data_IF_086309564299
#
_entry.id   IF_086309564299
#
_cell.length_a   1.000
_cell.length_b   1.000
_cell.length_c   1.000
_cell.angle_alpha   90.00
_cell.angle_beta   90.00
_cell.angle_gamma   90.00
#
_symmetry.space_group_name_H-M   'P 1'
#
loop_
_entity.id
_entity.type
_entity.pdbx_description
1 polymer ?
#
# COMPACT_ATOMS: atom_id res chain seq x y z
N UNK A 1 -18.92 -10.89 3.24
CA UNK A 1 -17.21 -10.87 2.71
C UNK A 1 -17.47 -12.51 2.14
N UNK A 2 -17.73 -13.43 2.20
CA UNK A 2 -18.09 -14.90 1.51
C UNK A 2 -19.09 -14.54 0.80
N UNK A 3 -20.48 -14.49 0.83
CA UNK A 3 -21.69 -13.73 0.35
C UNK A 3 -21.10 -12.04 -0.58
N UNK A 4 -20.11 -11.66 -0.45
CA UNK A 4 -19.96 -10.86 -1.25
C UNK A 4 -18.98 -10.92 -2.15
N UNK A 5 -17.68 -12.04 -2.03
CA UNK A 5 -17.08 -12.33 -2.89
C UNK A 5 -17.62 -13.08 -4.41
N UNK A 6 -19.13 -14.40 -3.28
CA UNK A 6 -19.50 -14.70 -4.74
C UNK A 6 -20.42 -14.51 -5.26
N UNK A 7 -21.65 -13.59 -4.60
CA UNK A 7 -22.01 -12.43 -5.54
C UNK A 7 -21.88 -11.25 -6.62
N UNK A 8 -20.83 -10.75 -6.34
CA UNK A 8 -20.15 -9.46 -6.33
C UNK A 8 -18.72 -9.57 -7.41
N UNK A 9 -17.92 -10.62 -6.54
CA UNK A 9 -16.45 -10.72 -7.96
C UNK A 9 -16.51 -11.77 -8.12
N UNK A 10 -16.79 -13.07 -8.29
CA UNK A 10 -17.20 -14.42 -8.91
C UNK A 10 -17.28 -13.92 -10.32
N UNK A 11 -18.60 -13.66 -10.21
CA UNK A 11 -19.68 -13.38 -11.60
C UNK A 11 -18.55 -12.21 -13.02
N UNK A 12 -17.85 -10.85 -12.50
CA UNK A 12 -17.10 -10.83 -12.68
C UNK A 12 -15.93 -10.62 -12.97
N UNK A 13 -15.44 -11.86 -12.31
CA UNK A 13 -13.81 -11.98 -12.21
C UNK A 13 -13.23 -12.12 -13.73
N UNK A 14 -13.60 -12.16 -14.97
CA UNK A 14 -12.77 -12.21 -16.11
C UNK A 14 -12.87 -10.50 -16.57
N UNK A 15 -14.09 -9.67 -16.36
CA UNK A 15 -13.87 -8.38 -16.29
C UNK A 15 -12.73 -7.69 -15.66
N UNK A 16 -11.99 -8.11 -14.95
CA UNK A 16 -11.09 -7.58 -14.18
C UNK A 16 -10.35 -7.47 -14.81
N UNK A 17 -9.95 -8.39 -15.43
CA UNK A 17 -8.82 -8.06 -16.63
C UNK A 17 -9.44 -7.71 -18.16
N UNK A 18 -10.55 -6.95 -18.02
CA UNK A 18 -10.95 -6.40 -19.26
C UNK A 18 -11.62 -7.56 -20.29
N UNK A 19 -12.71 -8.94 -19.66
CA UNK A 19 -12.96 -10.04 -20.21
C UNK A 19 -12.18 -10.58 -21.59
N UNK A 20 -12.44 -11.21 -22.46
CA UNK A 20 -12.01 -11.51 -23.46
C UNK A 20 -11.13 -10.47 -24.68
N UNK A 21 -11.65 -9.36 -24.88
CA UNK A 21 -10.71 -7.99 -25.42
C UNK A 21 -9.82 -7.51 -24.23
N UNK A 22 -9.86 -7.32 -23.48
CA UNK A 22 -8.59 -6.89 -22.77
C UNK A 22 -9.36 -5.57 -22.41
N UNK A 23 -10.47 -4.93 -22.01
CA UNK A 23 -11.13 -3.92 -22.79
C UNK A 23 -10.72 -3.02 -21.20
N UNK A 24 -9.85 -2.17 -21.00
CA UNK A 24 -9.29 -1.20 -20.12
C UNK A 24 -10.33 -0.51 -19.47
N UNK A 25 -11.15 -0.16 -20.05
CA UNK A 25 -12.24 0.46 -19.51
C UNK A 25 -13.49 -0.13 -18.70
N UNK A 26 -13.48 -1.63 -19.16
CA UNK A 26 -14.42 -2.40 -18.77
C UNK A 26 -13.37 -2.73 -17.25
N UNK A 27 -12.40 -3.27 -17.56
CA UNK A 27 -11.46 -3.45 -16.26
C UNK A 27 -11.59 -2.19 -15.34
N UNK A 28 -11.46 -1.36 -15.38
CA UNK A 28 -11.14 -0.09 -14.64
C UNK A 28 -12.84 0.42 -13.89
N UNK A 29 -13.71 0.27 -15.11
CA UNK A 29 -15.33 0.54 -14.22
C UNK A 29 -15.41 -1.17 -13.13
N UNK A 30 -14.68 -1.73 -13.39
CA UNK A 30 -15.19 -3.28 -12.55
C UNK A 30 -14.61 -3.33 -11.44
N UNK A 31 -12.90 -3.17 -11.37
CA UNK A 31 -12.32 -2.53 -10.27
C UNK A 31 -13.07 -1.35 -9.36
N UNK A 32 -13.65 -0.23 -9.77
CA UNK A 32 -13.46 0.78 -9.10
C UNK A 32 -15.43 0.27 -8.79
N UNK A 33 -15.97 -0.58 -8.67
CA UNK A 33 -17.09 -1.49 -8.35
C UNK A 33 -16.94 -2.26 -6.95
N UNK A 34 -15.88 -3.22 -7.52
CA UNK A 34 -15.60 -4.13 -6.67
C UNK A 34 -14.92 -3.35 -5.10
N UNK A 35 -14.10 -2.77 -5.55
CA UNK A 35 -13.23 -1.72 -4.36
C UNK A 35 -14.46 -0.80 -3.82
N UNK A 36 -15.41 -0.21 -4.10
CA UNK A 36 -16.37 0.72 -3.65
C UNK A 36 -16.80 -0.26 -2.65
N UNK A 37 -17.74 -1.47 -3.13
CA UNK A 37 -18.21 -2.57 -2.12
C UNK A 37 -17.22 -3.12 -1.37
N UNK A 38 -15.96 -3.09 -0.88
CA UNK A 38 -14.86 -3.06 -0.13
C UNK A 38 -14.90 -2.34 0.52
N UNK A 39 -15.14 -0.63 0.79
CA UNK A 39 -15.17 -0.05 1.57
C UNK A 39 -16.37 -0.25 2.21
N UNK A 40 -17.74 -0.13 1.31
CA UNK A 40 -18.62 -0.50 2.27
C UNK A 40 -18.84 -1.60 3.17
N UNK A 41 -17.87 -2.35 2.88
CA UNK A 41 -17.46 -3.51 3.94
C UNK A 41 -16.82 -3.20 5.37
N UNK A 42 -16.56 -1.69 4.82
CA UNK A 42 -15.41 -1.09 5.87
C UNK A 42 -14.01 -2.10 6.24
N UNK A 43 -13.55 -2.75 4.89
CA UNK A 43 -12.15 -3.04 4.77
C UNK A 43 -11.56 -1.69 4.35
N UNK A 44 -11.85 -0.53 3.73
CA UNK A 44 -10.76 -0.20 4.00
C UNK A 44 -10.26 0.88 5.36
N UNK A 45 -10.88 1.25 6.23
CA UNK A 45 -10.73 1.88 7.41
C UNK A 45 -10.40 -0.32 8.34
N UNK A 46 -10.64 -0.91 7.89
CA UNK A 46 -10.32 -2.39 8.84
C UNK A 46 -9.11 -1.99 9.78
N UNK A 47 -8.04 -1.91 9.65
CA UNK A 47 -7.23 -1.70 10.84
C UNK A 47 -6.19 -0.55 11.31
N UNK A 48 -7.68 0.99 10.64
CA UNK A 48 -6.97 1.50 11.31
C UNK A 48 -7.66 1.79 13.22
N UNK A 49 -7.56 2.41 14.38
CA UNK A 49 -7.71 2.51 15.62
C UNK A 49 -9.56 2.71 15.85
N UNK A 50 -10.09 2.19 16.51
CA UNK A 50 -11.07 2.04 16.88
C UNK A 50 -11.30 3.66 17.22
N UNK A 51 -10.56 4.31 17.91
CA UNK A 51 -10.55 5.22 18.49
C UNK A 51 -10.37 6.94 17.40
N UNK A 52 -10.22 6.43 16.58
CA UNK A 52 -9.96 6.53 15.23
C UNK A 52 -11.17 6.90 13.91
N UNK A 53 -12.23 5.91 14.44
CA UNK A 53 -13.07 5.49 14.25
C UNK A 53 -13.28 4.34 12.81
N UNK A 54 -11.83 3.61 13.15
CA UNK A 54 -12.21 2.42 12.49
C UNK A 54 -12.40 1.19 12.95
N UNK A 55 -11.96 -0.31 12.48
CA UNK A 55 -12.66 -1.26 12.97
C UNK A 55 -11.53 -1.80 14.02
N UNK A 56 -10.34 -1.46 14.21
CA UNK A 56 -9.27 -2.01 14.93
C UNK A 56 -9.01 -3.11 14.72
N UNK A 57 -8.99 -3.76 13.51
CA UNK A 57 -8.48 -5.13 13.48
C UNK A 57 -7.15 -5.19 13.42
N UNK A 58 -6.64 -5.94 14.58
CA UNK A 58 -5.10 -6.14 14.83
C UNK A 58 -4.80 -7.47 15.16
N UNK A 59 -5.62 -8.68 15.03
CA UNK A 59 -5.28 -9.41 15.00
C UNK A 59 -4.87 -9.93 13.18
N UNK A 60 -3.18 -10.72 13.16
CA UNK A 60 -3.22 -10.88 11.96
C UNK A 60 -3.86 -12.61 12.03
N UNK A 61 -4.26 -13.46 12.68
CA UNK A 61 -5.21 -14.89 12.34
C UNK A 61 -6.70 -13.64 11.73
N UNK A 62 -7.45 -12.66 11.87
CA UNK A 62 -8.06 -12.47 11.59
C UNK A 62 -8.02 -11.56 9.94
N UNK A 63 -6.99 -10.64 10.35
CA UNK A 63 -6.57 -10.46 8.54
C UNK A 63 -6.31 -11.45 7.48
N UNK A 64 -5.58 -12.62 7.87
CA UNK A 64 -5.72 -13.63 7.01
C UNK A 64 -7.41 -14.31 6.73
N UNK A 65 -7.89 -14.32 7.52
CA UNK A 65 -8.97 -14.76 6.99
C UNK A 65 -9.82 -14.03 6.18
N UNK A 66 -9.51 -12.34 6.34
CA UNK A 66 -10.12 -11.32 4.90
C UNK A 66 -8.97 -11.98 3.95
N UNK A 67 -7.98 -11.71 4.03
CA UNK A 67 -7.61 -11.97 2.58
C UNK A 67 -7.67 -13.60 1.95
N UNK A 68 -7.56 -14.53 2.49
CA UNK A 68 -8.34 -15.86 2.09
C UNK A 68 -9.83 -15.71 1.43
N UNK A 69 -10.71 -15.12 2.08
CA UNK A 69 -12.27 -14.93 1.37
C UNK A 69 -11.91 -13.92 0.32
N UNK A 70 -11.13 -13.26 0.16
CA UNK A 70 -11.35 -12.29 -0.95
C UNK A 70 -10.61 -12.94 -1.95
N UNK A 71 -8.81 -13.61 -1.88
CA UNK A 71 -8.22 -14.31 -2.78
C UNK A 71 -9.28 -15.57 -3.29
N UNK A 72 -10.13 -15.86 -3.06
CA UNK A 72 -10.92 -17.21 -3.31
C UNK A 72 -11.73 -16.09 -4.63
N UNK A 73 -12.00 -14.91 -4.51
CA UNK A 73 -12.29 -14.17 -5.80
C UNK A 73 -10.99 -14.01 -7.08
N UNK A 74 -10.29 -12.82 -6.35
CA UNK A 74 -9.12 -12.61 -6.64
C UNK A 74 -8.23 -11.90 -5.97
N UNK A 75 -6.66 -12.79 -6.20
CA UNK A 75 -5.36 -12.71 -4.96
C UNK A 75 -5.31 -10.55 -5.28
N UNK A 76 -5.86 -10.38 -6.67
CA UNK A 76 -4.88 -9.02 -6.50
C UNK A 76 -5.58 -8.07 -5.33
N UNK A 77 -6.96 -8.56 -5.50
CA UNK A 77 -7.87 -7.77 -4.69
C UNK A 77 -7.96 -7.31 -3.28
N UNK A 78 -7.28 -8.33 -2.50
CA UNK A 78 -6.68 -8.29 -1.36
C UNK A 78 -5.51 -7.22 -1.52
N UNK A 79 -4.09 -7.56 -1.89
CA UNK A 79 -3.32 -6.29 -2.31
C UNK A 79 -3.60 -5.54 -2.75
N UNK A 80 -3.86 -4.69 -3.33
CA UNK A 80 -4.23 -3.40 -3.91
C UNK A 80 -5.03 -2.55 -2.98
N UNK A 81 -5.75 -2.63 -2.29
CA UNK A 81 -6.83 -2.43 -1.38
C UNK A 81 -6.12 -2.45 -0.19
N UNK A 82 -7.02 -3.36 0.88
CA UNK A 82 -7.06 -3.15 2.73
C UNK A 82 -5.29 -3.71 2.57
N UNK A 83 -4.43 -5.06 1.94
CA UNK A 83 -3.32 -4.87 2.22
C UNK A 83 -2.13 -4.63 1.99
N UNK A 84 -1.95 -3.82 0.81
CA UNK A 84 -1.23 -2.33 1.07
C UNK A 84 -1.36 -1.25 1.60
N UNK A 85 -2.88 -1.05 2.00
CA UNK A 85 -3.29 0.23 3.30
C UNK A 85 -2.79 0.06 4.21
N UNK A 86 -2.67 -1.54 5.12
CA UNK A 86 -2.77 -2.38 6.18
C UNK A 86 -1.26 -2.05 6.04
N UNK A 87 -0.42 -2.41 5.50
CA UNK A 87 0.98 -2.65 4.81
C UNK A 87 1.73 -1.50 5.05
N UNK A 88 1.03 -0.07 4.67
CA UNK A 88 1.50 1.51 4.63
C UNK A 88 1.27 1.93 6.21
N UNK A 89 0.15 1.94 6.63
CA UNK A 89 -0.16 1.38 7.95
C UNK A 89 0.45 1.46 9.38
N UNK A 90 0.87 0.05 9.23
CA UNK A 90 1.19 -0.90 9.98
C UNK A 90 2.20 -0.36 10.75
N UNK A 91 3.57 0.00 10.05
CA UNK A 91 4.73 0.55 10.76
C UNK A 91 4.65 2.02 11.53
N UNK A 92 3.95 2.86 11.14
CA UNK A 92 3.24 4.10 12.11
C UNK A 92 2.85 3.96 13.24
N UNK A 93 1.33 2.66 13.16
CA UNK A 93 1.02 2.16 14.47
C UNK A 93 1.84 1.44 15.42
N UNK A 94 2.99 0.50 14.87
CA UNK A 94 3.80 0.17 15.52
C UNK A 94 5.44 0.81 16.81
N UNK A 95 5.82 1.85 15.02
CA UNK A 95 6.29 2.96 15.73
C UNK A 95 5.45 4.25 17.30
N UNK A 96 4.11 3.80 17.21
CA UNK A 96 3.47 4.60 17.97
C UNK A 96 3.16 6.16 17.01
N UNK A 97 3.66 6.53 16.32
CA UNK A 97 3.43 8.01 15.47
C UNK A 97 1.95 7.79 14.92
N UNK A 98 1.43 8.28 15.87
CA UNK A 98 0.15 8.68 15.71
C UNK A 98 -0.76 9.68 15.20
N UNK A 99 0.58 10.86 15.56
CA UNK A 99 0.63 11.84 14.60
C UNK A 99 0.36 11.91 12.86
N UNK A 100 1.51 10.95 12.38
CA UNK A 100 1.41 10.81 10.94
C UNK A 100 -0.01 9.49 10.95
N UNK A 101 -0.55 8.73 11.66
CA UNK A 101 -1.82 7.79 11.33
C UNK A 101 -3.07 8.74 11.17
N UNK A 102 -2.91 9.87 11.82
CA UNK A 102 -3.96 11.35 11.82
C UNK A 102 -3.68 12.02 10.65
N UNK A 103 -2.39 12.58 10.27
CA UNK A 103 -2.26 13.06 9.46
C UNK A 103 -2.54 12.58 7.85
N UNK A 104 -2.14 11.37 7.47
CA UNK A 104 -1.81 10.79 6.44
C UNK A 104 -3.06 9.84 6.02
N UNK A 105 -3.50 9.14 7.19
CA UNK A 105 -4.42 8.19 6.64
C UNK A 105 -5.90 8.23 7.06
N UNK A 106 -6.16 8.84 8.26
CA UNK A 106 -7.85 8.81 8.92
C UNK A 106 -8.50 9.58 8.11
N UNK A 107 -8.66 10.78 7.68
CA UNK A 107 -9.73 11.11 6.70
C UNK A 107 -9.93 10.23 5.79
N UNK A 108 -8.80 9.68 5.00
CA UNK A 108 -8.92 8.83 3.22
C UNK A 108 -9.49 7.75 4.17
N UNK A 109 -8.95 7.19 5.22
CA UNK A 109 -9.60 5.81 5.08
C UNK A 109 -11.00 5.42 5.86
N UNK A 110 -11.55 6.92 5.86
CA UNK A 110 -13.09 7.36 6.85
C UNK A 110 -13.78 7.59 5.62
N UNK A 111 -13.31 8.12 4.72
CA UNK A 111 -13.97 8.36 3.30
C UNK A 111 -14.23 7.15 3.00
N UNK A 112 -15.94 7.30 2.28
CA UNK A 112 -16.65 6.19 1.20
C UNK A 112 -15.69 5.56 -0.12
N UNK A 113 -15.41 6.88 -0.83
CA UNK A 113 -14.13 6.58 -1.71
C UNK A 113 -12.95 5.31 -1.45
N UNK A 114 -12.74 4.65 -2.75
CA UNK A 114 -11.70 3.97 -2.65
C UNK A 114 -10.16 4.47 -2.66
N UNK A 115 -9.92 4.44 -1.83
CA UNK A 115 -8.16 4.77 -1.69
C UNK A 115 -6.95 3.79 -1.50
N UNK A 116 -6.22 4.01 -2.09
CA UNK A 116 -5.10 3.33 -2.43
C UNK A 116 -3.37 3.74 -1.69
N UNK A 117 -2.78 3.05 -1.20
CA UNK A 117 -1.13 3.19 -0.45
C UNK A 117 -0.03 2.30 -1.39
N UNK A 118 1.06 2.76 -1.64
CA UNK A 118 1.60 1.95 -1.88
C UNK A 118 2.71 1.86 -1.30
N UNK A 119 3.55 1.19 -1.59
CA UNK A 119 4.53 0.28 -0.78
C UNK A 119 5.66 0.56 -1.47
N UNK A 120 6.86 0.94 -1.70
CA UNK A 120 8.35 0.95 -2.45
C UNK A 120 9.43 0.57 -1.73
N UNK A 121 9.55 -1.10 -1.92
CA UNK A 121 10.88 -1.19 -1.43
C UNK A 121 11.75 -1.60 -2.25
N UNK A 122 11.83 -2.65 -3.63
CA UNK A 122 12.64 -2.77 -4.66
C UNK A 122 12.47 -1.69 -5.32
N UNK A 123 14.13 -1.92 -5.39
CA UNK A 123 15.26 -0.98 -6.21
C UNK A 123 15.57 -1.78 -7.51
N UNK A 124 15.97 -1.21 -9.23
CA UNK A 124 16.66 -1.62 -10.19
C UNK A 124 17.69 -2.66 -9.48
N UNK A 125 18.51 -2.18 -8.78
CA UNK A 125 19.52 -3.05 -8.55
C UNK A 125 19.46 -4.53 -7.21
N UNK A 126 17.98 -4.64 -7.02
CA UNK A 126 17.13 -6.02 -6.02
C UNK A 126 17.03 -5.08 -5.06
N UNK A 127 15.92 -6.31 -4.19
CA UNK A 127 15.24 -6.18 -2.96
C UNK A 127 15.29 -7.00 -2.11
N UNK A 128 16.15 -7.77 -2.38
CA UNK A 128 16.33 -9.73 -1.79
C UNK A 128 16.96 -9.01 -0.53
N UNK A 129 18.16 -7.69 -1.07
CA UNK A 129 19.33 -7.49 0.05
C UNK A 129 18.71 -7.21 0.98
N UNK A 130 17.45 -6.19 1.31
CA UNK A 130 16.85 -5.59 2.19
C UNK A 130 16.71 -6.57 3.72
N UNK A 131 16.34 -7.46 3.24
CA UNK A 131 16.07 -8.97 4.32
C UNK A 131 17.43 -9.62 4.87
N UNK A 132 18.36 -9.25 4.15
CA UNK A 132 19.14 -10.51 4.25
C UNK A 132 20.13 -9.84 5.61
N UNK A 133 19.99 -10.33 6.64
CA UNK A 133 20.59 -9.98 8.12
C UNK A 133 22.53 -10.03 7.92
N UNK A 134 22.64 -10.63 6.55
CA UNK A 134 24.62 -10.21 6.51
C UNK A 134 24.67 -8.74 6.34
N UNK A 135 23.74 -8.48 4.95
CA UNK A 135 24.00 -7.24 3.94
C UNK A 135 23.63 -5.87 4.84
N UNK A 136 22.34 -6.18 5.94
CA UNK A 136 22.26 -4.78 6.92
C UNK A 136 21.84 -3.53 6.38
N UNK A 137 21.06 -3.86 5.49
CA UNK A 137 20.47 -2.46 4.42
C UNK A 137 21.69 -2.30 3.26
N UNK A 138 23.00 -2.42 3.18
CA UNK A 138 23.92 -1.79 3.16
C UNK A 138 23.87 -1.59 1.02
N UNK A 139 23.24 -2.28 0.71
CA UNK A 139 22.47 -2.20 -0.59
C UNK A 139 21.54 -1.58 -1.01
N UNK A 140 20.62 -0.31 0.05
CA UNK A 140 19.58 -0.08 -0.77
C UNK A 140 20.70 1.50 -1.26
N UNK A 141 20.27 2.02 -2.31
CA UNK A 141 20.83 3.04 -3.00
C UNK A 141 19.84 3.83 -2.98
N UNK A 142 18.58 4.12 -2.49
CA UNK A 142 17.67 4.94 -2.49
C UNK A 142 18.09 6.05 -0.71
N UNK A 143 18.96 7.03 -1.16
CA UNK A 143 19.39 7.80 0.21
C UNK A 143 18.11 8.69 0.74
N UNK A 144 18.11 9.17 1.42
CA UNK A 144 17.45 10.44 2.26
C UNK A 144 18.14 10.71 3.06
N UNK A 145 18.03 12.16 3.04
CA UNK A 145 18.88 13.35 3.50
C UNK A 145 17.72 14.37 4.07
N UNK A 146 18.33 14.80 6.00
CA UNK A 146 17.33 15.93 6.27
C UNK A 146 18.08 16.87 5.81
N UNK A 147 17.20 17.82 5.34
CA UNK A 147 17.57 19.07 5.49
C UNK A 147 16.53 20.50 5.71
N UNK A 148 17.17 20.94 6.62
CA UNK A 148 15.88 21.67 7.54
C UNK A 148 15.28 20.49 8.41
N UNK A 149 13.53 21.00 8.11
CA UNK A 149 12.88 20.31 8.83
C UNK A 149 12.02 19.17 7.45
N UNK A 150 12.88 19.13 6.79
CA UNK A 150 12.17 18.46 5.66
C UNK A 150 12.80 17.48 4.73
N UNK A 151 12.15 15.81 4.54
CA UNK A 151 13.60 15.04 3.86
C UNK A 151 13.69 14.94 2.60
N UNK A 152 14.62 14.91 1.89
CA UNK A 152 14.70 15.09 0.63
C UNK A 152 15.64 13.40 0.61
N UNK A 153 14.53 12.73 -0.33
CA UNK A 153 14.77 11.21 -1.10
C UNK A 153 15.36 11.51 -2.44
N UNK A 154 16.76 10.52 -2.46
CA UNK A 154 17.09 9.96 -3.96
C UNK A 154 17.03 9.16 -4.48
N UNK A 155 16.62 8.26 -5.34
CA UNK A 155 16.50 7.04 -5.76
C UNK A 155 15.37 6.78 -6.75
N UNK A 156 15.46 5.36 -6.94
CA UNK A 156 14.17 4.64 -8.13
C UNK A 156 13.82 3.51 -7.43
N UNK A 157 12.59 2.92 -7.52
CA UNK A 157 11.72 2.14 -7.15
C UNK A 157 11.35 1.24 -8.21
N UNK A 158 11.49 0.16 -7.90
CA UNK A 158 10.89 -1.07 -9.52
C UNK A 158 9.59 -1.91 -8.61
N UNK A 159 8.45 -1.88 -9.38
CA UNK A 159 7.54 -3.10 -9.03
C UNK A 159 6.76 -2.43 -7.78
N UNK A 160 6.65 -1.22 -7.45
CA UNK A 160 5.55 -0.97 -6.69
C UNK A 160 4.08 -0.70 -7.44
N UNK A 161 3.37 -1.94 -6.37
CA UNK A 161 2.00 -2.14 -6.82
C UNK A 161 1.28 -0.69 -5.88
N UNK A 162 0.36 -0.11 -6.96
CA UNK A 162 -0.33 0.71 -7.04
C UNK A 162 0.45 1.69 -7.35
N UNK A 163 1.22 2.12 -7.81
CA UNK A 163 2.34 3.08 -7.69
C UNK A 163 1.79 4.35 -8.57
N UNK A 164 0.86 4.20 -10.07
CA UNK A 164 0.18 4.51 -10.80
C UNK A 164 -0.70 6.06 -10.09
N UNK A 165 -1.53 5.36 -8.90
CA UNK A 165 -3.05 5.70 -8.77
C UNK A 165 -3.22 5.56 -7.04
N UNK A 166 -1.95 5.34 -6.30
CA UNK A 166 -1.93 5.77 -4.73
C UNK A 166 -2.08 7.08 -4.52
N UNK A 167 -3.26 7.10 -3.69
CA UNK A 167 -3.37 8.70 -3.42
C UNK A 167 -3.71 8.83 -1.57
N UNK A 168 -3.23 7.81 -0.82
CA UNK A 168 -2.71 7.97 0.30
C UNK A 168 -1.29 8.03 0.11
N UNK A 169 -0.70 7.53 0.09
CA UNK A 169 0.88 7.69 0.58
C UNK A 169 1.52 6.55 -0.30
N UNK A 170 3.02 6.96 -0.54
CA UNK A 170 4.09 6.44 -0.51
C UNK A 170 4.58 6.07 0.22
N UNK A 171 5.16 4.61 0.82
CA UNK A 171 5.80 4.15 2.04
C UNK A 171 6.87 3.82 1.26
N UNK A 172 8.13 4.70 1.08
CA UNK A 172 9.45 4.25 0.55
C UNK A 172 10.68 4.04 1.35
N UNK A 173 11.08 2.76 1.49
CA UNK A 173 12.34 1.88 1.99
C UNK A 173 13.48 2.97 1.63
N UNK A 174 14.17 3.29 2.46
CA UNK A 174 15.83 4.34 1.81
C UNK A 174 16.60 4.20 3.18
N UNK A 175 17.72 4.96 3.03
CA UNK A 175 18.67 4.84 3.69
C UNK A 175 19.13 6.53 4.39
N UNK A 176 19.36 6.69 5.41
CA UNK A 176 19.87 7.56 5.56
C UNK A 176 21.48 7.79 5.42
N UNK A 177 22.02 6.92 5.76
CA UNK A 177 23.30 6.49 6.44
C UNK A 177 23.58 4.63 6.13
N UNK A 178 24.18 4.37 4.78
CA UNK A 178 24.51 3.31 4.34
C UNK A 178 25.62 2.22 5.60
N UNK A 179 26.91 3.41 5.77
CA UNK A 179 27.58 2.92 7.12
C UNK A 179 26.54 2.43 8.40
N UNK A 180 25.68 2.85 8.69
CA UNK A 180 24.96 2.48 10.22
C UNK A 180 24.28 1.11 9.72
N UNK A 181 23.97 0.70 8.83
CA UNK A 181 23.46 -0.44 8.27
C UNK A 181 22.18 -0.47 8.92
N UNK A 182 21.73 -1.63 9.79
CA UNK A 182 19.83 -1.53 9.80
C UNK A 182 19.67 -0.17 10.86
N UNK A 183 20.60 0.41 11.45
CA UNK A 183 20.03 1.80 12.13
C UNK A 183 19.82 3.09 10.73
N UNK A 184 20.52 2.79 9.84
CA UNK A 184 20.74 3.84 8.80
C UNK A 184 19.51 3.38 7.74
N UNK A 185 18.61 2.18 8.14
CA UNK A 185 17.31 2.15 7.15
C UNK A 185 16.06 3.15 7.87
N UNK A 186 14.88 3.99 6.81
CA UNK A 186 14.20 4.67 6.99
C UNK A 186 13.55 3.95 6.09
N UNK A 187 11.98 4.31 7.04
CA UNK A 187 10.61 4.10 6.17
C UNK A 187 10.05 5.41 6.23
N UNK A 188 9.78 6.49 4.75
CA UNK A 188 9.18 7.55 4.80
C UNK A 188 8.07 7.33 4.13
N UNK A 189 7.37 7.91 4.98
CA UNK A 189 6.27 8.55 3.79
C UNK A 189 5.78 9.65 2.92
N UNK A 190 5.87 9.31 1.89
CA UNK A 190 5.91 10.37 0.53
C UNK A 190 4.58 10.37 0.19
N UNK A 191 3.67 11.63 0.20
CA UNK A 191 2.54 11.92 0.13
C UNK A 191 2.42 11.87 -1.78
N UNK A 192 1.35 12.09 -2.28
CA UNK A 192 1.02 12.29 -3.10
C UNK A 192 1.00 13.46 -3.58
N UNK A 193 1.77 14.03 -4.81
CA UNK A 193 2.39 15.16 -5.52
C UNK A 193 2.92 15.91 -4.92
N UNK A 194 4.15 15.08 -4.31
CA UNK A 194 5.24 15.61 -3.17
C UNK A 194 5.75 16.08 -4.24
N UNK A 195 6.43 17.25 -4.61
CA UNK A 195 7.48 17.65 -6.28
C UNK A 195 8.79 16.45 -5.91
N UNK A 196 9.03 16.62 -7.09
CA UNK A 196 10.35 15.34 -7.68
C UNK A 196 9.82 14.24 -7.69
N UNK A 197 8.51 13.68 -6.99
CA UNK A 197 7.81 12.32 -7.08
C UNK A 197 6.92 12.13 -8.98
N UNK A 198 7.85 10.61 -9.57
CA UNK A 198 7.29 10.43 -10.31
C UNK A 198 7.40 9.24 -10.58
N UNK A 199 5.73 9.03 -11.71
CA UNK A 199 6.12 7.38 -12.12
C UNK A 199 6.46 7.21 -13.61
N UNK A 200 6.98 5.75 -13.65
CA UNK A 200 7.64 5.53 -15.30
C UNK A 200 6.34 5.58 -15.62
N UNK A 201 6.38 5.40 -17.23
CA UNK A 201 5.23 5.34 -18.44
C UNK A 201 5.06 4.13 -17.98
N UNK A 202 3.78 3.59 -17.94
CA UNK A 202 3.34 2.28 -18.20
C UNK A 202 3.48 1.15 -19.51
N UNK A 203 4.68 0.50 -19.09
CA UNK A 203 4.95 -0.10 -20.37
C UNK A 203 3.76 -1.36 -20.92
#
# INVERSE_FOLDING_TARGET
MNEFVEKEVMPLRQDLEGGWHRDETLAQKTLDRILKGLVELGLQKAFLPKEMGGLGIASAVTGYVIDYELSKGDIALWMIHPGLISWALYPALVAGRMDLVEELFKDKLLDDKPHKACVAITEPAGGVNIMDPTMHGRKITTRARLEGNEWVINGQKIWPCNSGDADIVYLTVCTTDPEKGDDGIALIYVPPDTPGLSVGTRI
#
